data_IF_866394624544
#
_entry.id   IF_866394624544
#
_cell.length_a   1.000
_cell.length_b   1.000
_cell.length_c   1.000
_cell.angle_alpha   90.00
_cell.angle_beta   90.00
_cell.angle_gamma   90.00
#
_symmetry.space_group_name_H-M   'P 1'
#
loop_
_entity.id
_entity.type
_entity.pdbx_description
1 polymer ?
#
# COMPACT_ATOMS: atom_id res chain seq x y z
N UNK A 1 -6.33 -6.12 -4.87
CA UNK A 1 -6.38 -4.79 -4.35
C UNK A 1 -5.00 -3.61 -4.64
N UNK A 2 -4.59 -3.25 -3.50
CA UNK A 2 -3.21 -2.72 -3.23
C UNK A 2 -1.95 -3.06 -3.91
N UNK A 3 -1.98 -4.19 -4.17
CA UNK A 3 -0.92 -4.98 -5.10
C UNK A 3 -1.45 -4.49 -6.91
N UNK A 4 -2.85 -4.44 -7.31
CA UNK A 4 -3.16 -3.91 -8.79
C UNK A 4 -3.39 -2.48 -8.50
N UNK A 5 -2.93 -1.12 -7.42
CA UNK A 5 -2.97 -0.23 -7.51
C UNK A 5 -1.94 0.60 -7.84
N UNK A 6 -0.69 -0.28 -6.88
CA UNK A 6 0.86 -0.49 -7.14
C UNK A 6 1.10 -0.95 -8.85
N UNK A 7 0.62 -2.05 -9.64
CA UNK A 7 0.71 -2.28 -10.79
C UNK A 7 0.54 -1.15 -11.73
N UNK A 8 -0.97 -0.55 -11.17
CA UNK A 8 -1.22 0.62 -12.22
C UNK A 8 -0.38 1.74 -11.73
N UNK A 9 0.16 1.82 -11.00
CA UNK A 9 1.23 3.79 -11.09
C UNK A 9 2.23 2.93 -11.23
N UNK A 10 2.75 2.12 -11.09
CA UNK A 10 4.50 1.17 -12.29
C UNK A 10 3.96 1.68 -13.69
N UNK A 11 2.84 0.99 -14.25
CA UNK A 11 2.52 1.64 -15.77
C UNK A 11 2.93 2.89 -15.93
N UNK A 12 2.40 3.62 -15.49
CA UNK A 12 1.78 5.27 -15.48
C UNK A 12 3.32 5.96 -15.31
N UNK A 13 4.42 5.36 -14.75
CA UNK A 13 5.44 6.37 -14.55
C UNK A 13 6.48 5.29 -15.65
N UNK A 14 5.63 4.50 -16.47
CA UNK A 14 6.52 3.42 -17.08
C UNK A 14 7.76 2.91 -16.66
N UNK A 15 7.16 2.39 -15.15
CA UNK A 15 8.39 1.38 -14.55
C UNK A 15 9.77 1.91 -14.27
N UNK A 16 9.97 3.15 -14.36
CA UNK A 16 10.55 4.20 -13.82
C UNK A 16 11.11 3.65 -12.78
N UNK A 17 12.57 2.99 -12.24
CA UNK A 17 12.86 2.65 -11.36
C UNK A 17 13.64 3.49 -9.89
N UNK A 18 13.84 5.25 -10.59
CA UNK A 18 13.94 5.90 -9.58
C UNK A 18 12.66 6.59 -9.03
N UNK A 19 11.22 6.68 -9.86
CA UNK A 19 10.18 6.85 -8.87
C UNK A 19 9.67 5.98 -8.43
N UNK A 20 9.68 4.59 -8.96
CA UNK A 20 9.06 3.11 -8.41
C UNK A 20 9.72 3.03 -7.26
N UNK A 21 11.06 2.73 -6.98
CA UNK A 21 11.24 2.82 -5.38
C UNK A 21 10.66 4.32 -4.47
N UNK A 22 9.72 5.24 -5.13
CA UNK A 22 9.30 6.26 -3.80
C UNK A 22 7.85 5.73 -3.88
N UNK A 23 7.34 4.79 -4.92
CA UNK A 23 5.89 4.80 -4.71
C UNK A 23 5.45 3.69 -3.86
N UNK A 24 5.10 4.13 -3.17
CA UNK A 24 3.93 3.45 -1.56
C UNK A 24 2.43 3.55 -1.97
N UNK A 25 1.67 2.71 -2.23
CA UNK A 25 0.50 2.78 -1.70
C UNK A 25 0.30 2.15 -0.80
N UNK A 26 -1.06 3.31 -0.02
CA UNK A 26 -1.41 3.17 1.10
C UNK A 26 -3.25 2.94 1.33
N UNK A 27 -3.67 1.83 2.11
CA UNK A 27 -4.84 1.59 2.37
C UNK A 27 -5.42 1.01 3.68
N UNK A 28 -6.61 0.97 3.69
CA UNK A 28 -7.25 0.36 5.00
C UNK A 28 -8.16 -0.44 4.96
N UNK A 29 -8.04 -1.75 6.00
CA UNK A 29 -8.46 -2.53 6.22
C UNK A 29 -9.42 -2.44 7.23
N UNK A 30 -10.65 -2.65 6.97
CA UNK A 30 -11.85 -2.65 7.79
C UNK A 30 -12.51 -3.68 7.80
N UNK A 31 -13.31 -3.99 9.50
CA UNK A 31 -13.52 -5.34 9.35
C UNK A 31 -14.43 -4.78 10.78
N UNK A 32 -15.66 -4.55 10.65
CA UNK A 32 -16.75 -4.44 11.82
C UNK A 32 -15.98 -2.94 12.71
N UNK A 33 -15.75 -2.73 14.08
CA UNK A 33 -15.10 -1.34 14.44
C UNK A 33 -13.76 -1.62 14.30
N UNK A 34 -12.84 -2.26 13.55
CA UNK A 34 -11.21 -3.00 13.52
C UNK A 34 -11.10 -2.19 12.15
N UNK A 35 -9.95 -1.34 12.37
CA UNK A 35 -9.22 -0.98 11.11
C UNK A 35 -7.96 -1.17 11.22
N UNK A 36 -7.22 -0.86 10.13
CA UNK A 36 -5.68 -1.48 10.21
C UNK A 36 -5.43 -0.66 9.16
N UNK A 37 -4.35 0.07 9.28
CA UNK A 37 -2.91 0.55 8.09
C UNK A 37 -2.32 -0.60 7.51
N UNK A 38 -2.54 -0.66 5.91
CA UNK A 38 -1.85 -1.15 5.40
C UNK A 38 -0.82 -0.82 4.26
N UNK A 39 0.17 -0.68 4.34
CA UNK A 39 1.53 0.13 3.31
C UNK A 39 1.81 -1.16 2.41
N UNK A 40 1.64 -0.57 1.02
CA UNK A 40 2.76 -1.61 0.08
C UNK A 40 3.84 -0.92 -1.07
N UNK A 41 5.01 -1.02 -0.98
CA UNK A 41 6.16 -0.12 -2.03
C UNK A 41 6.79 -1.00 -2.25
N UNK A 42 7.83 -0.76 -3.49
CA UNK A 42 8.55 -1.47 -3.82
C UNK A 42 10.10 -0.87 -3.97
N UNK A 43 11.00 -0.87 -3.07
CA UNK A 43 12.03 -0.31 -3.00
C UNK A 43 12.87 -0.25 -3.79
N UNK A 44 13.39 -1.62 -4.13
CA UNK A 44 14.22 -2.05 -5.02
C UNK A 44 13.94 -2.27 -6.70
N UNK A 45 12.41 -1.74 -7.06
CA UNK A 45 11.79 -2.32 -8.17
C UNK A 45 11.88 -3.71 -8.59
N UNK A 46 12.16 -4.46 -8.07
CA UNK A 46 11.63 -5.80 -7.96
C UNK A 46 11.32 -6.29 -6.35
N UNK A 47 11.60 -6.00 -5.68
CA UNK A 47 10.95 -6.45 -3.82
C UNK A 47 9.68 -5.51 -3.77
N UNK A 48 9.05 -5.86 -3.95
CA UNK A 48 7.28 -5.70 -2.95
C UNK A 48 7.21 -5.82 -1.43
N UNK A 49 7.48 -5.03 -0.62
CA UNK A 49 7.47 -4.92 0.86
C UNK A 49 5.91 -4.56 1.06
N UNK A 50 4.96 -5.37 1.86
CA UNK A 50 3.79 -4.88 2.60
C UNK A 50 3.69 -5.00 4.29
N UNK A 51 3.41 -3.53 4.67
CA UNK A 51 3.58 -3.38 6.19
C UNK A 51 2.06 -3.32 6.53
N UNK A 52 2.21 -4.28 7.35
CA UNK A 52 0.30 -3.83 8.47
C UNK A 52 0.79 -3.22 9.62
N UNK A 53 0.18 -2.16 9.64
CA UNK A 53 0.32 -1.33 11.32
C UNK A 53 -0.88 -2.17 12.02
N UNK A 54 -0.63 -1.66 13.45
CA UNK A 54 -1.38 -1.99 14.39
C UNK A 54 -3.18 -1.93 13.80
N UNK A 55 -3.51 -2.63 14.74
CA UNK A 55 -5.36 -2.70 14.45
C UNK A 55 -5.71 -1.40 15.88
N UNK A 56 -6.73 -0.77 15.13
CA UNK A 56 -7.11 0.47 15.87
C UNK A 56 -8.81 0.08 16.04
N UNK A 57 -8.98 -0.04 17.57
CA UNK A 57 -10.64 0.35 17.07
C UNK A 57 -11.34 1.45 16.78
N UNK A 58 -12.06 1.53 16.02
CA UNK A 58 -12.77 2.43 15.73
C UNK A 58 -14.00 2.61 17.01
N UNK A 59 -14.17 3.85 17.05
CA UNK A 59 -15.83 3.99 18.06
C UNK A 59 -17.11 3.89 17.03
N UNK A 60 -17.50 3.09 17.92
CA UNK A 60 -19.24 3.28 17.66
C UNK A 60 -19.74 4.83 17.94
N UNK A 61 -20.61 4.81 16.90
CA UNK A 61 -21.73 5.93 17.15
C UNK A 61 -22.97 5.56 17.91
#
# INVERSE_FOLDING_TARGET
MLKDMLIRLGNEISWTTAILQKLKTIGFIHGGLNQMLMELDCPEGYVCRVHKGDVYKIADC
#
